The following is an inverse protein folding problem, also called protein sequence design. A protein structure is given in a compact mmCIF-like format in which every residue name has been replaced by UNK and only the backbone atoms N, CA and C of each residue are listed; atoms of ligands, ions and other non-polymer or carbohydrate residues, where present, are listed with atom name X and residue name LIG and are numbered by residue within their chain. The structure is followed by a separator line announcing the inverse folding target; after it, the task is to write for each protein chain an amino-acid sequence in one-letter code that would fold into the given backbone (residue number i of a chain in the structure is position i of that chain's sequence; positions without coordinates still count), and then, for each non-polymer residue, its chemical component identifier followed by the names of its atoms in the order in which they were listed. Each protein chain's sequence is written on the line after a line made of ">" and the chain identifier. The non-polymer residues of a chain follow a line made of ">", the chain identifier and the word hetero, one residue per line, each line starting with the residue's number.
data_IF_940072582763
#
_entry.id   IF_940072582763
#
_cell.length_a   1.000
_cell.length_b   1.000
_cell.length_c   1.000
_cell.angle_alpha   90.00
_cell.angle_beta   90.00
_cell.angle_gamma   90.00
#
_symmetry.space_group_name_H-M   'P 1'
#
loop_
_entity.id
_entity.type
_entity.pdbx_description
1 polymer ?
#
# COMPACT_ATOMS: atom_id res chain seq x y z
N UNK A 1 22.62 -20.02 46.71
CA UNK A 1 23.12 -19.94 45.69
C UNK A 1 22.97 -20.77 44.45
N UNK A 2 23.90 -22.59 44.28
CA UNK A 2 23.51 -22.84 43.57
C UNK A 2 22.25 -23.38 43.02
N UNK A 3 21.21 -23.79 43.51
CA UNK A 3 20.19 -24.02 43.34
C UNK A 3 19.16 -22.98 42.28
N UNK A 4 19.47 -21.82 42.84
CA UNK A 4 18.69 -20.68 41.58
C UNK A 4 19.59 -20.49 40.39
N UNK A 5 20.87 -21.36 40.40
CA UNK A 5 21.71 -21.16 39.17
C UNK A 5 21.22 -22.32 38.52
N UNK A 6 20.93 -23.33 39.03
CA UNK A 6 20.30 -25.05 38.26
C UNK A 6 19.04 -24.47 37.40
N UNK A 7 17.91 -23.83 38.02
CA UNK A 7 16.66 -23.17 37.44
C UNK A 7 16.86 -22.24 36.45
N UNK A 8 17.57 -21.31 36.51
CA UNK A 8 18.12 -20.64 35.46
C UNK A 8 18.60 -20.91 34.37
N UNK A 9 19.54 -22.11 34.23
CA UNK A 9 20.17 -23.05 33.59
C UNK A 9 18.99 -23.55 32.64
N UNK A 10 18.20 -24.48 33.67
CA UNK A 10 17.36 -25.31 33.18
C UNK A 10 16.37 -24.39 31.97
N UNK A 11 15.89 -23.48 32.86
CA UNK A 11 14.79 -22.40 32.24
C UNK A 11 15.13 -21.71 30.80
N UNK A 12 16.79 -21.60 30.86
CA UNK A 12 17.28 -21.46 29.18
C UNK A 12 17.52 -22.36 28.32
N UNK A 13 17.69 -23.43 28.75
CA UNK A 13 17.72 -24.87 28.05
C UNK A 13 16.41 -25.31 27.90
N UNK A 14 15.20 -24.61 28.58
CA UNK A 14 13.93 -25.18 27.92
C UNK A 14 13.40 -24.27 27.25
N UNK A 15 13.51 -23.05 27.20
CA UNK A 15 13.77 -22.03 26.16
C UNK A 15 14.44 -21.95 24.97
N UNK A 16 15.52 -22.43 24.55
CA UNK A 16 16.53 -22.53 23.90
C UNK A 16 15.45 -24.12 22.60
N UNK A 17 15.33 -24.92 24.05
CA UNK A 17 14.73 -26.49 22.88
C UNK A 17 13.52 -26.18 22.71
N UNK A 18 12.54 -24.81 22.77
CA UNK A 18 11.85 -24.42 22.49
C UNK A 18 11.62 -23.68 21.24
N UNK A 19 12.34 -23.39 20.97
CA UNK A 19 12.83 -22.26 19.75
C UNK A 19 12.12 -23.55 18.36
N UNK A 20 10.78 -22.75 18.46
CA UNK A 20 10.63 -23.84 17.36
C UNK A 20 11.14 -23.01 15.71
N UNK A 21 12.17 -24.04 14.99
CA UNK A 21 12.88 -23.65 14.07
C UNK A 21 11.70 -23.39 13.35
N UNK A 22 11.69 -22.25 12.64
CA UNK A 22 10.49 -21.78 11.60
C UNK A 22 11.24 -22.43 9.91
N UNK A 23 10.63 -23.79 9.69
CA UNK A 23 11.31 -24.07 8.46
C UNK A 23 11.01 -23.30 7.58
N UNK A 24 12.03 -22.52 6.88
CA UNK A 24 11.38 -21.71 5.55
C UNK A 24 12.02 -20.74 4.90
N UNK A 25 13.79 -20.39 5.48
CA UNK A 25 14.25 -19.73 4.88
C UNK A 25 15.64 -20.68 4.79
N UNK A 26 15.10 -20.60 3.12
CA UNK A 26 16.70 -21.09 2.32
C UNK A 26 17.02 -19.93 1.75
N UNK A 27 18.65 -19.48 2.09
CA UNK A 27 19.09 -18.76 1.14
C UNK A 27 18.85 -18.23 -0.33
N UNK A 28 18.64 -18.98 -1.15
CA UNK A 28 18.00 -18.81 -2.48
C UNK A 28 16.51 -19.07 -2.35
N UNK A 29 15.85 -18.37 -1.73
CA UNK A 29 14.15 -18.10 -2.01
C UNK A 29 14.10 -16.69 -3.05
N UNK A 30 13.95 -17.03 -4.33
CA UNK A 30 12.99 -16.43 -5.17
C UNK A 30 11.91 -16.04 -5.27
N UNK A 31 11.41 -14.72 -5.58
CA UNK A 31 10.07 -14.32 -5.75
C UNK A 31 9.13 -14.87 -6.78
N UNK A 32 7.97 -15.72 -6.74
CA UNK A 32 7.95 -15.99 -8.03
C UNK A 32 6.42 -14.85 -8.21
N UNK A 33 5.36 -15.19 -7.32
CA UNK A 33 4.21 -14.48 -7.55
C UNK A 33 4.21 -13.15 -6.24
N UNK A 34 3.70 -11.97 -6.90
CA UNK A 34 3.58 -11.19 -5.72
C UNK A 34 2.09 -10.85 -5.59
N UNK A 35 1.17 -10.97 -5.16
CA UNK A 35 -0.76 -10.96 -5.37
C UNK A 35 -0.60 -9.63 -4.12
N UNK A 36 -1.26 -8.04 -3.81
CA UNK A 36 -1.55 -7.11 -3.48
C UNK A 36 -3.24 -7.18 -3.39
N UNK A 37 -3.22 -6.89 -1.93
CA UNK A 37 -4.99 -6.28 -1.65
C UNK A 37 -4.42 -5.70 -0.56
N UNK A 38 -4.87 -4.20 -1.35
CA UNK A 38 -4.79 -2.87 0.20
C UNK A 38 -5.97 -2.62 -0.14
N UNK A 39 -6.81 -1.66 0.56
CA UNK A 39 -8.18 -0.69 0.56
C UNK A 39 -7.84 0.47 0.07
N UNK A 40 -8.64 1.15 -0.73
CA UNK A 40 -8.51 2.75 -1.16
C UNK A 40 -8.14 3.43 0.05
N UNK A 41 -7.55 4.43 -0.71
CA UNK A 41 -6.65 5.48 0.37
C UNK A 41 -8.55 6.43 0.80
N UNK A 42 -7.80 7.58 1.13
CA UNK A 42 -9.13 9.19 1.93
C UNK A 42 -9.95 8.95 0.37
N UNK A 43 -11.19 8.90 1.04
CA UNK A 43 -12.55 9.34 0.21
C UNK A 43 -13.29 9.97 0.92
N UNK A 44 -14.00 10.57 0.33
CA UNK A 44 -15.42 11.37 0.58
C UNK A 44 -16.47 10.56 1.12
N UNK A 45 -16.87 10.37 2.24
CA UNK A 45 -18.29 9.87 2.68
C UNK A 45 -19.00 9.95 1.44
N UNK A 46 -19.77 8.43 1.57
CA UNK A 46 -20.75 7.93 -0.01
C UNK A 46 -22.17 8.60 0.34
N UNK A 47 -22.60 8.46 1.66
CA UNK A 47 -23.96 9.22 2.39
C UNK A 47 -23.80 9.91 3.57
N UNK A 48 -25.08 10.60 3.98
CA UNK A 48 -24.60 11.60 5.06
C UNK A 48 -26.36 11.01 5.69
N UNK A 49 -26.43 11.15 7.22
CA UNK A 49 -27.28 10.87 7.42
C UNK A 49 -28.29 12.09 7.44
N UNK A 50 -29.18 12.00 8.14
CA UNK A 50 -30.55 13.02 7.75
C UNK A 50 -30.33 14.16 8.24
N UNK A 51 -29.77 14.04 9.41
CA UNK A 51 -29.28 15.58 10.65
C UNK A 51 -28.01 15.54 10.61
N UNK A 52 -26.99 15.42 9.34
CA UNK A 52 -25.68 15.78 9.91
C UNK A 52 -25.48 17.16 9.20
N UNK A 53 -25.14 17.64 10.65
CA UNK A 53 -24.66 19.47 10.22
C UNK A 53 -23.97 19.89 9.06
N UNK A 54 -23.13 18.68 8.51
CA UNK A 54 -22.11 18.90 6.97
C UNK A 54 -22.77 18.35 6.04
N UNK A 55 -23.81 19.01 5.36
CA UNK A 55 -24.79 18.10 4.13
C UNK A 55 -22.80 17.42 3.18
N UNK A 56 -23.57 16.69 2.21
CA UNK A 56 -22.59 15.96 1.40
C UNK A 56 -22.27 16.67 0.36
N UNK A 57 -22.82 17.51 -0.23
CA UNK A 57 -22.61 18.97 -1.04
C UNK A 57 -21.28 19.82 -0.60
N UNK A 58 -21.18 19.50 1.02
CA UNK A 58 -19.57 20.49 1.38
C UNK A 58 -18.77 19.62 0.79
N UNK A 59 -18.47 18.40 0.24
CA UNK A 59 -17.16 17.99 -0.13
C UNK A 59 -16.64 18.25 -1.57
N UNK A 60 -15.83 19.15 -1.99
CA UNK A 60 -15.13 19.51 -2.73
C UNK A 60 -15.36 18.54 -4.15
N UNK A 61 -14.93 17.45 -3.90
CA UNK A 61 -14.61 16.32 -4.85
C UNK A 61 -16.37 15.57 -5.19
N UNK A 62 -17.27 15.59 -4.35
CA UNK A 62 -18.30 15.40 -4.31
C UNK A 62 -18.47 13.45 -3.91
N UNK A 63 -19.50 13.13 -3.25
CA UNK A 63 -19.74 11.66 -2.81
C UNK A 63 -19.07 10.46 -3.38
N UNK A 64 -18.37 9.93 -2.18
CA UNK A 64 -17.78 8.52 -2.63
C UNK A 64 -16.01 8.68 -3.19
N UNK A 65 -16.28 9.77 -3.79
CA UNK A 65 -14.80 10.38 -4.53
C UNK A 65 -13.47 10.36 -3.77
N UNK A 66 -12.28 10.24 -4.17
CA UNK A 66 -10.78 9.77 -3.63
C UNK A 66 -10.85 11.16 -3.30
N UNK A 67 -10.23 11.90 -2.13
CA UNK A 67 -9.63 13.25 -1.91
C UNK A 67 -8.39 12.83 -2.33
N UNK A 68 -7.66 14.77 -2.49
CA UNK A 68 -6.07 14.72 -2.93
C UNK A 68 -5.26 13.81 -1.81
N UNK A 69 -6.06 13.86 -0.78
CA UNK A 69 -4.68 12.97 0.18
C UNK A 69 -4.64 11.64 0.00
N UNK A 70 -5.79 11.17 -0.66
CA UNK A 70 -6.22 9.93 -0.70
C UNK A 70 -4.93 9.71 -2.42
N UNK A 71 -5.52 10.47 -2.80
CA UNK A 71 -4.37 10.32 -4.17
C UNK A 71 -2.90 9.98 -3.99
N UNK A 72 -2.76 11.06 -2.92
CA UNK A 72 -1.12 10.82 -1.97
C UNK A 72 -0.63 10.06 -1.68
N UNK A 73 -1.84 9.11 -0.18
CA UNK A 73 -1.56 7.87 0.34
C UNK A 73 -1.12 6.58 -1.11
N UNK A 74 -1.82 6.73 -1.90
CA UNK A 74 -1.74 5.64 -3.24
C UNK A 74 -0.20 6.01 -3.70
N UNK A 75 0.24 7.25 -3.77
CA UNK A 75 1.38 7.60 -4.71
C UNK A 75 2.64 6.92 -3.68
N UNK A 76 2.10 7.62 -2.59
CA UNK A 76 3.47 6.79 -1.49
C UNK A 76 3.72 5.01 -1.55
N UNK A 77 2.30 4.71 -1.49
CA UNK A 77 2.22 2.88 -1.19
C UNK A 77 2.92 2.45 -2.59
N UNK A 78 2.69 3.39 -3.77
CA UNK A 78 3.24 2.64 -4.93
C UNK A 78 4.81 3.07 -4.92
N UNK A 79 5.33 4.07 -4.39
CA UNK A 79 6.31 4.51 -4.07
C UNK A 79 7.82 3.51 -3.36
N UNK A 80 6.47 3.33 -1.94
CA UNK A 80 7.15 2.35 -1.32
C UNK A 80 7.57 0.70 -2.06
N UNK A 81 6.45 0.20 -2.81
CA UNK A 81 6.67 -1.05 -3.72
C UNK A 81 7.23 -1.35 -4.82
N UNK A 82 7.45 -0.17 -5.49
CA UNK A 82 8.71 0.44 -6.49
C UNK A 82 9.96 0.13 -5.66
N UNK A 83 10.12 0.39 -4.84
CA UNK A 83 11.43 0.90 -3.87
C UNK A 83 11.48 -0.96 -3.21
N UNK A 84 10.43 -1.64 -2.80
CA UNK A 84 10.41 -2.88 -2.27
C UNK A 84 10.94 -3.82 -3.39
N UNK A 85 10.52 -3.77 -4.66
CA UNK A 85 10.51 -5.01 -5.57
C UNK A 85 11.09 -3.74 -6.65
N UNK A 86 12.33 -3.34 -6.66
CA UNK A 86 12.79 -2.67 -7.94
C UNK A 86 12.99 -3.90 -8.48
N UNK A 87 13.69 -4.64 -7.92
CA UNK A 87 14.65 -5.83 -8.74
C UNK A 87 14.35 -7.16 -9.14
N UNK A 88 12.65 -7.16 -8.90
CA UNK A 88 11.56 -7.72 -10.36
C UNK A 88 10.71 -6.56 -10.58
N UNK A 89 10.33 -5.57 -10.52
CA UNK A 89 9.35 -4.85 -11.40
C UNK A 89 10.60 -4.11 -12.65
N UNK A 90 10.95 -4.19 -13.70
CA UNK A 90 11.54 -3.95 -14.81
C UNK A 90 11.15 -2.31 -15.50
N UNK A 91 9.48 -2.91 -15.80
CA UNK A 91 9.12 -1.53 -16.65
C UNK A 91 8.97 -0.45 -15.94
N UNK A 92 9.25 0.83 -16.37
CA UNK A 92 9.38 2.19 -15.99
C UNK A 92 7.90 2.51 -16.35
N UNK A 93 6.99 1.99 -16.06
CA UNK A 93 5.76 2.99 -15.95
C UNK A 93 5.96 4.13 -15.89
N UNK A 94 5.34 5.14 -15.55
CA UNK A 94 5.88 6.66 -15.08
C UNK A 94 4.15 5.80 -14.22
N UNK A 95 4.24 6.00 -12.44
CA UNK A 95 3.45 6.13 -11.50
C UNK A 95 2.59 7.34 -11.74
N UNK A 96 1.37 6.71 -12.33
CA UNK A 96 0.70 7.81 -12.59
C UNK A 96 -0.64 7.79 -11.53
N UNK A 97 -1.25 8.61 -10.93
CA UNK A 97 -2.31 8.40 -9.60
C UNK A 97 -3.38 8.97 -10.76
N UNK A 98 -4.73 8.02 -11.27
CA UNK A 98 -5.50 8.33 -12.02
C UNK A 98 -6.53 8.56 -11.08
N UNK A 99 -6.88 9.61 -10.97
CA UNK A 99 -8.02 10.42 -10.27
C UNK A 99 -9.32 10.70 -10.80
N UNK A 100 -10.24 9.24 -11.40
CA UNK A 100 -10.52 9.47 -12.21
C UNK A 100 -12.14 8.85 -11.96
N UNK A 101 -12.86 9.62 -12.23
CA UNK A 101 -14.44 9.55 -11.32
C UNK A 101 -15.43 8.01 -11.51
N UNK A 102 -15.61 7.51 -10.74
CA UNK A 102 -16.89 6.71 -10.52
C UNK A 102 -16.92 5.51 -10.70
N UNK A 103 -15.28 4.47 -11.21
CA UNK A 103 -15.39 3.35 -11.47
C UNK A 103 -14.17 2.82 -11.71
N UNK A 104 -13.19 3.61 -11.00
CA UNK A 104 -11.77 2.62 -10.88
C UNK A 104 -11.31 2.80 -9.64
N UNK A 105 -11.33 1.91 -8.49
CA UNK A 105 -10.18 2.43 -7.44
C UNK A 105 -8.53 2.48 -7.96
N UNK A 106 -8.01 3.09 -7.40
CA UNK A 106 -7.04 3.40 -7.32
C UNK A 106 -5.69 2.35 -7.48
N UNK A 107 -6.55 1.93 -8.96
CA UNK A 107 -5.70 0.68 -9.71
C UNK A 107 -4.91 0.86 -10.76
N UNK A 108 -3.19 0.80 -10.00
CA UNK A 108 -2.11 0.53 -10.67
C UNK A 108 -2.50 0.31 -12.24
N UNK A 109 -3.00 1.26 -13.34
CA UNK A 109 -3.72 0.93 -14.72
C UNK A 109 -1.78 1.09 -15.27
N UNK A 110 -1.68 0.04 -15.52
CA UNK A 110 -0.53 -0.13 -16.94
C UNK A 110 -0.73 0.29 -17.96
N UNK A 111 -0.75 1.57 -18.58
CA UNK A 111 -1.16 2.65 -19.54
C UNK A 111 -0.86 1.23 -20.72
N UNK A 112 -1.94 0.89 -21.44
CA UNK A 112 -2.03 -0.21 -22.97
C UNK A 112 -0.92 0.83 -23.80
N UNK A 113 -0.67 0.41 -23.99
CA UNK A 113 0.58 1.14 -25.29
C UNK A 113 0.57 1.75 -26.40
N UNK A 114 -0.03 3.20 -26.45
CA UNK A 114 -0.87 3.20 -27.74
C UNK A 114 -0.85 4.95 -27.27
N UNK A 115 0.18 6.12 -26.77
CA UNK A 115 1.05 6.96 -27.02
C UNK A 115 1.94 7.39 -26.71
N UNK A 116 2.95 7.89 -27.70
CA UNK A 116 3.93 9.10 -27.14
C UNK A 116 3.38 10.28 -26.69
N UNK A 117 2.89 10.28 -25.42
CA UNK A 117 3.29 11.55 -24.42
C UNK A 117 4.12 11.18 -23.28
N UNK A 118 4.81 12.01 -23.31
CA UNK A 118 6.06 12.44 -22.59
C UNK A 118 4.97 13.15 -21.67
N UNK A 119 5.39 11.86 -20.43
CA UNK A 119 4.84 12.22 -19.07
C UNK A 119 5.21 13.21 -18.33
N UNK A 120 4.95 14.56 -18.36
CA UNK A 120 5.46 15.23 -17.35
C UNK A 120 4.86 15.61 -16.15
N UNK A 121 5.71 15.08 -15.05
CA UNK A 121 5.50 14.60 -13.83
C UNK A 121 4.97 15.66 -13.03
N UNK A 122 5.16 17.07 -13.50
CA UNK A 122 5.00 18.09 -12.48
C UNK A 122 3.33 18.42 -13.45
N UNK A 123 2.94 17.84 -14.36
CA UNK A 123 1.63 18.05 -15.03
C UNK A 123 0.57 17.18 -14.13
N UNK A 124 0.67 16.06 -13.79
CA UNK A 124 0.22 15.03 -13.04
C UNK A 124 -0.01 15.23 -11.95
N UNK A 125 0.17 16.17 -10.96
CA UNK A 125 0.06 16.22 -9.70
C UNK A 125 -0.88 17.54 -9.97
N UNK A 126 -0.70 18.02 -10.56
CA UNK A 126 -1.92 19.41 -10.73
C UNK A 126 -3.22 18.61 -11.94
N UNK A 127 -3.48 17.42 -12.01
CA UNK A 127 -4.59 16.56 -12.64
C UNK A 127 -5.28 16.49 -11.46
N UNK A 128 -4.94 15.95 -10.18
CA UNK A 128 -6.05 16.33 -9.17
C UNK A 128 -6.43 17.38 -8.68
N UNK A 129 -7.84 17.71 -9.03
CA UNK A 129 -8.36 18.89 -8.74
C UNK A 129 -7.85 19.23 -7.38
#
# INVERSE_FOLDING_TARGET
>A
MEVIQAFVFFHALFLAATRQQVAGQSKDSSLVLLQMIYRHGDRTPIMTYKNDPIPITAWKEGPGQLTKLGCQQHYALGSHLRLRYDQFIFWQSPMSCMCGARTKTAAWQVPSATSHATFNLKKTAALCP
#
